data_IF_265183664342
#
_entry.id   IF_265183664342
#
_cell.length_a   1.000
_cell.length_b   1.000
_cell.length_c   1.000
_cell.angle_alpha   90.00
_cell.angle_beta   90.00
_cell.angle_gamma   90.00
#
_symmetry.space_group_name_H-M   'P 1'
#
loop_
_entity.id
_entity.type
_entity.pdbx_description
1 polymer ?
#
# COMPACT_ATOMS: atom_id res chain seq x y z
N UNK A 1 -18.61 8.22 -13.21
CA UNK A 1 -17.65 9.69 -12.45
C UNK A 1 -16.29 8.81 -11.97
N UNK A 2 -15.60 9.07 -13.16
CA UNK A 2 -13.91 8.95 -12.45
C UNK A 2 -13.70 9.57 -11.49
N UNK A 3 -13.16 9.74 -10.43
CA UNK A 3 -12.72 10.48 -9.51
C UNK A 3 -11.43 10.67 -10.03
N UNK A 4 -10.79 12.39 -10.27
CA UNK A 4 -9.13 12.04 -10.88
C UNK A 4 -8.55 12.03 -9.49
N UNK A 5 -8.70 11.91 -8.24
CA UNK A 5 -7.97 11.90 -7.33
C UNK A 5 -7.83 10.06 -7.06
N UNK A 6 -8.36 9.39 -7.74
CA UNK A 6 -8.11 7.76 -7.25
C UNK A 6 -7.05 7.33 -8.51
N UNK A 7 -7.07 7.94 -10.08
CA UNK A 7 -5.80 7.39 -10.78
C UNK A 7 -4.95 8.13 -10.04
N UNK A 8 -4.33 9.38 -9.74
CA UNK A 8 -3.37 9.71 -9.28
C UNK A 8 -2.62 8.85 -8.12
N UNK A 9 -3.63 8.34 -7.41
CA UNK A 9 -3.07 7.52 -5.71
C UNK A 9 -2.82 6.22 -5.98
N UNK A 10 -3.11 5.31 -7.17
CA UNK A 10 -3.12 4.22 -8.16
C UNK A 10 -1.74 4.44 -8.78
N UNK A 11 -1.30 5.39 -9.48
CA UNK A 11 0.07 5.67 -9.52
C UNK A 11 1.20 5.83 -8.54
N UNK A 12 0.60 6.78 -7.43
CA UNK A 12 1.91 6.89 -7.01
C UNK A 12 1.83 5.50 -5.44
N UNK A 13 1.14 5.12 -5.34
CA UNK A 13 1.36 4.13 -4.86
C UNK A 13 1.06 2.50 -5.18
N UNK A 14 1.61 2.71 -6.64
CA UNK A 14 2.27 1.42 -7.65
C UNK A 14 0.57 0.19 -7.90
N UNK A 15 -0.36 0.37 -7.85
CA UNK A 15 -1.12 -0.33 -7.90
C UNK A 15 -2.26 -0.23 -9.17
N UNK A 16 -2.00 -1.31 -9.63
CA UNK A 16 -2.46 -2.41 -11.25
C UNK A 16 -3.74 -2.46 -11.16
N UNK A 17 -5.14 -1.52 -11.65
CA UNK A 17 -6.30 -2.91 -11.51
C UNK A 17 -6.05 -2.85 -13.06
N UNK A 18 -6.73 -4.19 -13.12
CA UNK A 18 -6.79 -5.27 -14.33
C UNK A 18 -8.45 -5.54 -14.55
N UNK A 19 -8.92 -5.19 -15.74
CA UNK A 19 -10.54 -5.98 -15.68
C UNK A 19 -10.58 -7.29 -16.14
N UNK A 20 -11.56 -7.60 -15.17
CA UNK A 20 -11.39 -9.61 -14.43
C UNK A 20 -12.66 -9.57 -16.12
N UNK A 21 -13.26 -8.87 -16.74
CA UNK A 21 -14.11 -9.48 -17.36
C UNK A 21 -15.90 -9.39 -17.17
N UNK A 22 -15.58 -9.70 -15.76
CA UNK A 22 -16.97 -9.12 -15.56
C UNK A 22 -18.40 -8.25 -15.11
N UNK A 23 -17.22 -6.74 -15.44
CA UNK A 23 -17.69 -5.48 -15.08
C UNK A 23 -16.94 -5.01 -13.85
N UNK A 24 -15.93 -6.27 -13.30
CA UNK A 24 -15.42 -5.78 -11.87
C UNK A 24 -13.67 -5.25 -12.41
N UNK A 25 -12.76 -5.36 -11.58
CA UNK A 25 -11.42 -5.36 -11.17
C UNK A 25 -10.58 -6.29 -10.71
N UNK A 26 -9.37 -6.99 -10.57
CA UNK A 26 -8.67 -7.59 -9.85
C UNK A 26 -7.74 -6.82 -10.05
N UNK A 27 -6.57 -6.30 -9.08
CA UNK A 27 -5.21 -5.93 -7.96
C UNK A 27 -4.41 -6.05 -7.63
N UNK A 28 -3.16 -5.79 -8.22
CA UNK A 28 -1.94 -6.52 -7.69
C UNK A 28 -2.11 -6.38 -5.69
N UNK A 29 -1.83 -6.96 -5.06
CA UNK A 29 -1.53 -7.10 -3.48
C UNK A 29 -0.18 -6.71 -3.00
N UNK A 30 -0.15 -5.86 -1.98
CA UNK A 30 0.91 -5.39 -1.15
C UNK A 30 0.59 -4.92 -0.24
N UNK A 31 1.32 -4.90 0.93
CA UNK A 31 1.13 -3.98 2.07
C UNK A 31 2.49 -2.70 1.96
N UNK A 32 2.13 -1.37 1.88
CA UNK A 32 2.77 -0.05 2.51
C UNK A 32 2.88 0.02 3.40
N UNK A 33 4.36 0.07 4.20
CA UNK A 33 4.47 0.98 5.25
C UNK A 33 4.27 2.05 5.44
N UNK A 34 3.37 2.89 5.83
CA UNK A 34 3.72 4.79 5.79
C UNK A 34 4.42 5.00 7.14
N UNK A 35 5.33 6.19 7.30
CA UNK A 35 5.73 6.74 8.27
C UNK A 35 4.62 7.67 8.91
N UNK A 36 4.59 8.51 10.15
CA UNK A 36 4.12 9.33 10.31
C UNK A 36 4.03 10.35 9.68
N UNK A 37 5.43 10.99 8.52
CA UNK A 37 5.12 11.73 7.71
C UNK A 37 4.30 11.69 6.33
N UNK A 38 3.86 10.81 6.04
CA UNK A 38 2.71 10.29 5.14
C UNK A 38 4.31 9.62 4.11
N UNK A 39 4.94 9.33 4.58
CA UNK A 39 6.12 8.64 3.60
C UNK A 39 5.94 7.05 3.53
N UNK A 40 6.27 6.29 2.55
CA UNK A 40 6.24 5.03 2.23
C UNK A 40 7.72 4.55 2.13
N UNK A 41 8.19 3.67 3.29
CA UNK A 41 9.24 3.30 4.03
C UNK A 41 9.11 2.22 3.51
N UNK A 42 8.64 0.90 3.00
CA UNK A 42 8.56 -0.11 2.73
C UNK A 42 7.74 -1.24 1.98
N UNK A 43 7.46 -1.93 1.13
CA UNK A 43 6.44 -2.75 0.62
C UNK A 43 6.34 -3.69 0.67
N UNK A 44 5.60 -4.86 1.50
CA UNK A 44 5.82 -5.85 1.52
C UNK A 44 4.51 -6.81 0.56
N UNK A 45 5.61 -8.04 0.53
CA UNK A 45 4.04 -8.64 0.01
C UNK A 45 3.15 -9.45 0.66
N UNK A 46 1.70 -9.35 0.28
CA UNK A 46 0.77 -9.47 1.27
C UNK A 46 0.95 -11.02 2.10
N UNK A 47 1.45 -11.64 1.53
CA UNK A 47 1.29 -13.27 2.32
C UNK A 47 2.58 -12.78 3.36
N UNK A 48 3.56 -12.02 3.50
CA UNK A 48 4.34 -11.53 4.28
C UNK A 48 3.80 -10.43 5.17
N UNK A 49 2.75 -10.79 5.90
CA UNK A 49 1.90 -9.86 6.85
C UNK A 49 2.61 -9.40 8.31
N UNK A 50 3.21 -10.96 8.34
CA UNK A 50 4.12 -10.59 9.80
C UNK A 50 5.22 -10.11 9.91
N UNK A 51 6.11 -9.81 8.50
CA UNK A 51 7.09 -8.93 8.68
C UNK A 51 6.54 -7.82 8.25
N UNK A 52 5.43 -7.30 7.61
CA UNK A 52 5.15 -6.08 7.57
C UNK A 52 4.69 -5.26 8.98
N UNK A 53 4.22 -6.20 9.93
CA UNK A 53 3.65 -6.01 11.28
C UNK A 53 4.97 -5.75 12.03
N UNK A 54 6.15 -6.58 12.11
CA UNK A 54 7.47 -6.35 12.90
C UNK A 54 7.98 -5.17 12.55
N UNK A 55 8.37 -4.47 11.19
CA UNK A 55 8.43 -3.49 10.53
C UNK A 55 7.57 -2.71 11.25
N UNK A 56 6.55 -2.69 10.97
CA UNK A 56 5.45 -1.21 11.42
C UNK A 56 6.12 -0.98 13.04
N UNK A 57 6.13 -2.22 14.02
CA UNK A 57 6.19 -1.94 15.35
C UNK A 57 7.58 -1.62 15.84
N UNK A 58 8.65 -1.85 14.90
CA UNK A 58 10.20 -1.59 14.85
C UNK A 58 10.44 0.08 14.92
N UNK A 59 9.38 0.47 13.60
CA UNK A 59 9.27 1.76 12.65
C UNK A 59 8.47 2.74 13.96
N UNK A 60 7.95 2.17 14.86
CA UNK A 60 6.81 3.02 16.05
C UNK A 60 8.05 3.10 17.01
N UNK A 61 8.35 2.09 17.37
CA UNK A 61 9.65 2.20 18.65
C UNK A 61 10.65 3.07 18.27
N UNK A 62 11.14 3.24 17.07
CA UNK A 62 12.42 4.47 16.96
C UNK A 62 11.58 5.82 17.08
N UNK A 63 10.42 5.99 15.80
CA UNK A 63 9.66 7.06 16.22
C UNK A 63 9.49 7.80 18.02
N UNK A 64 9.39 6.75 18.83
CA UNK A 64 8.84 7.57 19.72
C UNK A 64 10.47 8.00 20.97
N UNK A 65 10.06 9.37 21.10
CA UNK A 65 12.06 10.08 21.70
C UNK A 65 11.93 9.78 23.11
#
# INVERSE_FOLDING_TARGET
MSQPASAELLGTLGVVAVPDGFGGFVHNSGIHLVDRQGRVRQVFDYTDWQSALAAARQLAAQAQP
#
